data_IF_648708967127
#
_entry.id   IF_648708967127
#
_cell.length_a   1.000
_cell.length_b   1.000
_cell.length_c   1.000
_cell.angle_alpha   90.00
_cell.angle_beta   90.00
_cell.angle_gamma   90.00
#
_symmetry.space_group_name_H-M   'P 1'
#
loop_
_entity.id
_entity.type
_entity.pdbx_description
1 polymer ?
#
# COMPACT_ATOMS: atom_id res chain seq x y z
N UNK A 1 -44.02 29.21 66.08
CA UNK A 1 -42.78 28.01 66.64
C UNK A 1 -42.13 26.99 65.92
N UNK A 2 -40.71 27.35 65.38
CA UNK A 2 -40.01 26.68 64.25
C UNK A 2 -40.14 25.13 64.40
N UNK A 3 -39.92 24.48 62.95
CA UNK A 3 -39.01 23.71 62.13
C UNK A 3 -39.59 23.10 60.98
N UNK A 4 -38.79 23.61 59.87
CA UNK A 4 -39.03 22.38 58.45
C UNK A 4 -38.46 21.40 58.74
N UNK A 5 -38.37 20.18 58.09
CA UNK A 5 -37.58 19.50 57.42
C UNK A 5 -38.23 18.95 56.05
N UNK A 6 -37.34 18.97 55.20
CA UNK A 6 -37.86 18.38 53.64
C UNK A 6 -36.76 17.91 53.60
N UNK A 7 -36.82 16.57 53.75
CA UNK A 7 -35.95 15.53 53.29
C UNK A 7 -35.79 15.89 51.51
N UNK A 8 -34.20 16.00 51.25
CA UNK A 8 -33.91 16.28 50.19
C UNK A 8 -33.82 14.93 49.31
N UNK A 9 -34.59 15.14 47.57
CA UNK A 9 -32.89 14.07 46.75
C UNK A 9 -31.65 14.85 47.12
N UNK A 10 -30.99 13.83 47.31
CA UNK A 10 -29.40 13.56 47.50
C UNK A 10 -28.84 12.83 46.20
N UNK A 11 -28.78 13.03 44.76
CA UNK A 11 -27.64 13.25 44.18
C UNK A 11 -26.85 12.78 44.59
N UNK A 12 -27.06 11.65 43.87
CA UNK A 12 -25.60 10.44 43.67
C UNK A 12 -24.64 11.30 42.55
N UNK A 13 -24.37 12.23 42.71
CA UNK A 13 -23.07 12.87 42.20
C UNK A 13 -22.11 12.69 43.55
N UNK A 14 -22.06 11.79 43.85
CA UNK A 14 -20.97 11.43 44.61
C UNK A 14 -19.60 11.50 44.56
N UNK A 15 -18.93 12.63 44.53
CA UNK A 15 -17.74 13.49 44.94
C UNK A 15 -16.62 12.57 44.70
N UNK A 16 -16.20 12.45 43.35
CA UNK A 16 -14.72 12.24 42.75
C UNK A 16 -14.35 13.17 43.13
N UNK A 17 -13.90 14.18 44.06
CA UNK A 17 -13.24 15.09 44.89
C UNK A 17 -12.50 14.72 45.80
N UNK A 18 -11.62 13.60 45.76
CA UNK A 18 -11.29 13.18 47.32
C UNK A 18 -10.12 11.89 46.69
N UNK A 19 -9.33 11.92 46.09
CA UNK A 19 -8.22 11.25 45.51
C UNK A 19 -7.56 12.17 44.35
N UNK A 20 -6.85 13.29 45.56
CA UNK A 20 -5.72 14.06 45.17
C UNK A 20 -4.28 12.87 45.31
N UNK A 21 -3.62 12.85 43.60
CA UNK A 21 -2.42 11.72 43.94
C UNK A 21 -2.39 9.95 44.12
N UNK A 22 -3.18 9.63 43.24
CA UNK A 22 -3.27 8.53 42.87
C UNK A 22 -2.49 8.91 41.38
N UNK A 23 -1.21 8.02 41.51
CA UNK A 23 -0.36 7.88 40.39
C UNK A 23 -1.64 7.81 39.21
N UNK A 24 -1.50 8.21 37.69
CA UNK A 24 -2.34 8.30 36.60
C UNK A 24 -2.41 6.57 36.55
N UNK A 25 -1.12 6.10 36.51
CA UNK A 25 -1.04 4.50 36.14
C UNK A 25 -1.63 3.65 37.16
N UNK A 26 -1.44 3.89 38.67
CA UNK A 26 -2.25 3.76 39.53
C UNK A 26 -4.04 3.42 39.10
N UNK A 27 -4.15 4.55 38.52
CA UNK A 27 -6.02 4.50 38.53
C UNK A 27 -6.00 3.57 37.39
N UNK A 28 -5.53 3.70 36.00
CA UNK A 28 -5.50 2.77 34.92
C UNK A 28 -5.47 1.09 34.86
N UNK A 29 -4.47 0.72 36.26
CA UNK A 29 -4.12 -0.40 36.86
C UNK A 29 -5.28 -0.94 37.81
N UNK A 30 -6.20 0.18 38.40
CA UNK A 30 -7.59 -0.14 39.18
C UNK A 30 -9.00 0.14 37.87
N UNK A 31 -8.78 0.17 36.98
CA UNK A 31 -9.91 0.22 36.01
C UNK A 31 -10.78 -1.69 36.24
N UNK A 32 -11.83 -1.71 36.15
CA UNK A 32 -12.58 -2.94 36.18
C UNK A 32 -12.53 -3.14 34.45
N UNK A 33 -12.81 -4.67 34.33
CA UNK A 33 -13.14 -5.15 32.89
C UNK A 33 -14.59 -4.06 32.28
N UNK A 34 -14.77 -3.92 30.87
CA UNK A 34 -16.10 -3.12 30.66
C UNK A 34 -15.54 -1.17 30.93
N UNK A 35 -14.71 -0.64 31.60
CA UNK A 35 -14.53 0.26 31.64
C UNK A 35 -14.30 1.42 30.73
N UNK A 36 -14.84 2.50 30.93
CA UNK A 36 -14.53 3.65 30.26
C UNK A 36 -13.82 5.09 30.54
N UNK A 37 -12.82 5.39 30.92
CA UNK A 37 -11.82 6.28 31.26
C UNK A 37 -11.28 7.14 30.63
N UNK A 38 -11.43 8.36 30.91
CA UNK A 38 -11.16 9.55 29.54
C UNK A 38 -9.92 10.38 30.35
N UNK A 39 -8.59 9.86 29.40
CA UNK A 39 -7.07 10.88 30.30
C UNK A 39 -7.58 12.52 29.86
N UNK A 40 -6.98 12.91 31.50
CA UNK A 40 -6.83 14.30 31.74
C UNK A 40 -6.59 15.07 30.72
N UNK A 41 -6.91 16.68 30.78
CA UNK A 41 -6.10 17.59 29.55
C UNK A 41 -4.75 17.90 30.15
N UNK A 42 -4.02 16.93 29.73
CA UNK A 42 -2.09 17.36 30.34
C UNK A 42 -1.23 16.53 29.88
N UNK A 43 -0.44 16.97 30.26
CA UNK A 43 1.34 16.28 29.63
C UNK A 43 1.27 14.75 30.42
N UNK A 44 1.42 13.92 29.69
CA UNK A 44 1.65 12.54 30.17
C UNK A 44 2.69 12.02 29.99
N UNK A 45 3.38 11.63 30.52
CA UNK A 45 4.45 10.44 30.85
C UNK A 45 3.86 9.25 29.97
N UNK A 46 4.81 8.26 30.14
CA UNK A 46 4.43 6.91 29.26
C UNK A 46 3.44 6.05 29.88
N UNK A 47 2.61 5.40 29.28
CA UNK A 47 1.06 4.84 30.06
C UNK A 47 1.12 3.24 29.81
N UNK A 48 0.83 2.25 30.57
CA UNK A 48 0.49 1.28 30.07
C UNK A 48 -0.95 0.62 30.63
N UNK A 49 -1.33 0.21 29.48
CA UNK A 49 -2.86 -1.01 29.39
C UNK A 49 -2.74 -2.04 29.61
N UNK A 50 -2.99 -2.60 31.14
CA UNK A 50 -2.68 -3.64 31.66
C UNK A 50 -4.08 -4.04 31.98
N UNK A 51 -5.06 -3.52 31.80
CA UNK A 51 -6.55 -4.16 32.37
C UNK A 51 -7.39 -4.56 30.84
N UNK A 52 -7.72 -5.91 30.49
CA UNK A 52 -8.52 -6.21 29.59
C UNK A 52 -9.92 -5.69 29.45
N UNK A 53 -10.80 -5.75 28.04
CA UNK A 53 -11.76 -4.56 27.69
C UNK A 53 -12.17 -3.75 28.26
N UNK A 54 -11.34 -2.59 28.32
CA UNK A 54 -11.53 -1.03 28.86
C UNK A 54 -11.18 -0.30 27.42
N UNK A 55 -12.23 0.70 27.62
CA UNK A 55 -12.11 1.86 26.67
C UNK A 55 -11.24 3.34 26.96
N UNK A 56 -9.98 3.37 26.78
CA UNK A 56 -9.30 4.70 26.85
C UNK A 56 -9.39 5.15 26.12
N UNK A 57 -9.44 6.84 26.12
CA UNK A 57 -10.10 7.79 25.03
C UNK A 57 -9.17 9.18 25.88
N UNK A 58 -8.45 10.35 25.20
CA UNK A 58 -8.20 11.49 25.50
C UNK A 58 -8.81 12.37 25.28
N UNK A 59 -9.04 13.43 26.51
CA UNK A 59 -9.43 14.87 25.87
C UNK A 59 -8.37 15.51 24.92
N UNK A 60 -9.27 16.38 24.27
CA UNK A 60 -8.42 16.80 23.03
C UNK A 60 -7.35 17.68 23.66
N UNK A 61 -7.26 18.07 24.60
CA UNK A 61 -5.94 18.29 25.13
C UNK A 61 -4.69 17.56 25.88
N UNK A 62 -5.21 16.50 25.99
CA UNK A 62 -4.26 15.75 26.20
C UNK A 62 -2.61 15.12 25.40
N UNK A 63 -2.10 15.05 25.88
CA UNK A 63 -0.56 14.34 25.16
C UNK A 63 -0.02 13.72 26.20
N UNK A 64 0.76 12.71 25.16
CA UNK A 64 1.54 11.51 26.06
C UNK A 64 2.69 11.19 25.37
N UNK A 65 3.59 11.84 26.25
CA UNK A 65 4.92 12.68 25.75
C UNK A 65 6.21 11.39 26.43
N UNK A 66 6.60 10.54 25.52
CA UNK A 66 7.27 9.26 25.72
C UNK A 66 8.75 9.67 26.08
N UNK A 67 9.43 11.03 26.31
CA UNK A 67 10.54 11.42 27.38
C UNK A 67 11.43 11.36 26.34
N UNK A 68 11.39 10.73 24.87
CA UNK A 68 12.40 10.16 24.11
C UNK A 68 13.31 8.90 24.24
N UNK A 69 12.63 8.01 25.48
CA UNK A 69 13.21 6.09 25.67
C UNK A 69 11.85 5.54 25.28
N UNK A 70 12.15 4.63 25.24
CA UNK A 70 11.04 3.62 24.77
C UNK A 70 9.65 3.79 24.47
N UNK A 71 8.84 2.81 24.61
CA UNK A 71 7.34 3.07 23.94
C UNK A 71 6.57 4.44 24.50
N UNK A 72 5.70 4.88 24.11
CA UNK A 72 4.73 6.02 24.53
C UNK A 72 3.73 5.41 25.30
N UNK A 73 2.94 4.42 24.66
CA UNK A 73 1.87 3.85 25.28
C UNK A 73 2.30 1.81 24.82
N UNK A 74 1.84 1.38 25.86
CA UNK A 74 1.74 0.07 25.89
C UNK A 74 0.85 -0.77 26.03
N UNK A 75 -0.26 -1.55 25.03
CA UNK A 75 -1.29 -2.12 25.20
C UNK A 75 -0.56 -3.55 25.69
N UNK A 76 -1.41 -4.20 26.87
CA UNK A 76 -0.77 -5.52 27.24
C UNK A 76 -1.75 -6.23 27.25
N UNK A 77 -2.98 -5.81 27.62
CA UNK A 77 -4.53 -6.51 27.74
C UNK A 77 -5.07 -6.68 26.19
N UNK A 78 -6.30 -8.17 26.38
CA UNK A 78 -6.97 -8.04 25.64
C UNK A 78 -8.12 -6.95 25.28
N UNK A 79 -8.72 -6.89 24.06
CA UNK A 79 -9.87 -5.83 23.88
C UNK A 79 -9.95 -4.35 24.48
N UNK A 80 -8.47 -3.84 24.81
CA UNK A 80 -8.25 -2.78 24.59
C UNK A 80 -8.63 -1.75 23.87
N UNK A 81 -9.58 -0.57 23.94
CA UNK A 81 -9.61 -0.18 23.03
C UNK A 81 -8.69 1.34 23.20
N UNK A 82 -8.00 2.20 22.44
CA UNK A 82 -6.95 3.43 22.83
C UNK A 82 -7.39 4.90 21.64
N UNK A 83 -7.97 5.39 21.93
CA UNK A 83 -8.40 6.67 21.16
C UNK A 83 -8.15 7.80 21.38
N UNK A 84 -7.75 8.79 20.39
CA UNK A 84 -8.01 9.96 20.20
C UNK A 84 -6.72 11.05 20.87
N UNK A 85 -5.80 10.12 21.26
CA UNK A 85 -4.33 10.93 21.53
C UNK A 85 -3.48 11.96 21.01
N UNK A 86 -3.02 12.33 21.21
CA UNK A 86 -1.46 13.27 21.09
C UNK A 86 -0.87 12.38 21.26
N UNK A 87 0.53 11.46 20.56
CA UNK A 87 1.38 10.85 21.48
C UNK A 87 2.56 11.66 20.41
N UNK A 88 3.76 11.29 21.19
CA UNK A 88 4.86 12.14 20.99
C UNK A 88 6.22 11.48 21.61
N UNK A 89 7.16 11.98 20.55
CA UNK A 89 8.62 12.03 21.59
C UNK A 89 8.79 10.64 22.54
N UNK A 90 8.46 9.57 21.75
CA UNK A 90 8.73 7.91 21.84
C UNK A 90 10.69 7.92 22.05
N UNK A 91 11.19 7.05 22.12
CA UNK A 91 12.23 5.88 22.08
C UNK A 91 12.64 6.34 20.06
N UNK A 92 14.06 6.27 19.94
CA UNK A 92 14.62 6.36 18.79
C UNK A 92 14.92 4.45 18.24
N UNK A 93 15.15 4.17 19.22
CA UNK A 93 15.71 2.66 19.57
C UNK A 93 15.47 1.47 18.55
N UNK A 94 15.52 1.48 17.10
CA UNK A 94 15.02 0.04 16.54
C UNK A 94 15.13 -1.21 16.99
N UNK A 95 16.01 -1.33 17.69
CA UNK A 95 16.24 -2.68 18.05
C UNK A 95 15.95 -2.92 19.81
N UNK A 96 15.55 -2.06 20.30
CA UNK A 96 14.70 -2.46 21.56
C UNK A 96 12.56 -2.09 21.13
N UNK A 97 12.69 -1.79 19.58
CA UNK A 97 11.48 -1.43 19.12
C UNK A 97 10.82 -0.44 19.68
N UNK A 98 11.27 0.55 19.74
CA UNK A 98 10.22 1.96 20.47
C UNK A 98 9.41 2.17 19.38
N UNK A 99 8.89 2.32 20.15
CA UNK A 99 7.30 2.62 19.15
C UNK A 99 6.26 3.82 19.89
N UNK A 100 5.65 4.50 19.49
CA UNK A 100 4.30 5.48 20.36
C UNK A 100 3.49 4.69 20.45
N UNK A 101 2.91 3.66 20.01
CA UNK A 101 2.01 2.64 20.44
C UNK A 101 2.49 1.22 20.32
N UNK A 102 2.97 0.76 21.20
CA UNK A 102 3.10 -1.13 21.27
C UNK A 102 2.13 -1.91 21.53
N UNK A 103 1.52 -2.69 20.28
CA UNK A 103 0.08 -3.77 20.64
C UNK A 103 1.35 -5.26 21.12
N UNK A 104 1.45 -5.59 22.58
CA UNK A 104 1.89 -6.92 22.83
C UNK A 104 0.58 -8.11 22.51
N UNK A 105 1.63 -9.22 21.99
CA UNK A 105 1.03 -10.34 21.93
C UNK A 105 -0.11 -10.80 22.65
N UNK A 106 -0.23 -10.15 23.69
CA UNK A 106 -1.28 -11.13 24.63
C UNK A 106 -2.71 -10.06 24.51
N UNK A 107 -1.98 -8.90 24.01
CA UNK A 107 -3.39 -7.59 23.39
C UNK A 107 -4.10 -8.03 22.00
N UNK A 108 -4.54 -9.59 22.46
CA UNK A 108 -5.85 -9.46 20.56
C UNK A 108 -7.30 -8.88 21.08
N UNK A 109 -7.51 -8.23 19.85
CA UNK A 109 -8.95 -7.38 19.59
C UNK A 109 -8.75 -6.06 20.07
N UNK A 110 -7.28 -5.31 20.15
CA UNK A 110 -7.17 -4.40 20.39
C UNK A 110 -7.67 -3.27 19.83
N UNK A 111 -8.41 -2.57 20.03
CA UNK A 111 -8.69 -1.03 18.80
C UNK A 111 -7.62 0.30 19.32
N UNK A 112 -6.97 0.20 18.09
CA UNK A 112 -6.09 2.08 17.97
C UNK A 112 -6.72 2.42 16.85
N UNK A 113 -7.00 3.90 17.68
CA UNK A 113 -7.90 4.57 16.60
C UNK A 113 -8.12 5.77 16.87
N UNK A 114 -8.24 6.50 16.15
CA UNK A 114 -8.32 7.95 15.78
C UNK A 114 -7.06 9.03 16.62
N UNK A 115 -5.72 8.40 16.74
CA UNK A 115 -4.65 9.04 17.36
C UNK A 115 -3.76 9.68 16.50
N UNK A 116 -2.88 10.73 16.85
CA UNK A 116 -2.63 11.73 16.19
C UNK A 116 -0.39 11.11 17.05
N UNK A 117 0.21 10.84 15.64
CA UNK A 117 1.28 10.35 16.52
C UNK A 117 2.51 11.07 15.67
N UNK A 118 3.81 11.29 16.43
CA UNK A 118 4.53 12.08 15.69
C UNK A 118 5.77 11.83 16.55
N UNK A 119 7.25 11.06 16.04
CA UNK A 119 8.02 10.45 16.21
C UNK A 119 9.50 9.56 15.32
N UNK A 120 10.44 9.19 16.16
CA UNK A 120 11.18 8.64 15.16
C UNK A 120 11.48 7.66 14.73
N UNK A 121 11.03 6.58 15.84
CA UNK A 121 11.03 5.00 15.56
C UNK A 121 9.50 4.68 14.96
N UNK A 122 9.14 3.32 15.37
CA UNK A 122 8.34 3.16 15.36
C UNK A 122 6.73 3.65 15.26
N UNK A 123 5.86 4.20 14.49
CA UNK A 123 5.00 4.70 15.09
C UNK A 123 3.84 3.70 15.84
N UNK A 124 3.47 2.51 15.04
CA UNK A 124 2.31 1.59 15.98
C UNK A 124 3.03 0.07 15.26
N UNK A 125 3.69 -0.67 16.50
CA UNK A 125 3.78 -2.23 16.84
C UNK A 125 2.50 -2.81 16.88
N UNK A 126 2.65 -4.15 16.07
CA UNK A 126 1.80 -5.06 16.23
C UNK A 126 2.62 -6.16 16.71
N UNK A 127 2.78 -6.91 17.78
CA UNK A 127 3.86 -8.10 17.86
C UNK A 127 2.80 -9.23 17.92
N UNK A 128 3.23 -10.20 16.99
CA UNK A 128 2.36 -11.61 17.24
C UNK A 128 1.52 -11.41 17.65
N UNK A 129 0.21 -10.73 17.49
CA UNK A 129 -0.97 -9.87 18.39
C UNK A 129 -2.17 -10.75 17.05
N UNK A 130 -3.44 -10.63 17.38
CA UNK A 130 -4.78 -11.22 16.91
C UNK A 130 -5.75 -10.48 16.83
N UNK A 131 -6.33 -9.87 15.46
CA UNK A 131 -7.32 -9.50 15.38
C UNK A 131 -7.24 -7.98 15.73
N UNK A 132 -6.48 -7.14 15.88
CA UNK A 132 -6.19 -6.25 16.13
C UNK A 132 -6.55 -5.12 14.69
N UNK A 133 -7.06 -3.60 15.18
CA UNK A 133 -7.75 -2.68 14.81
C UNK A 133 -6.86 -1.73 14.81
N UNK A 134 -6.39 -1.34 13.79
CA UNK A 134 -5.74 -0.07 13.60
C UNK A 134 -6.80 0.67 12.74
N UNK A 135 -7.07 1.94 12.77
CA UNK A 135 -7.79 2.71 12.34
C UNK A 135 -7.62 4.41 12.11
N UNK A 136 -8.50 4.80 11.12
CA UNK A 136 -8.15 6.56 11.27
C UNK A 136 -7.22 7.36 12.11
N UNK A 137 -5.85 6.71 11.99
CA UNK A 137 -4.80 7.48 12.82
C UNK A 137 -4.01 8.29 11.71
N UNK A 138 -3.35 9.30 12.39
CA UNK A 138 -2.14 9.88 11.80
C UNK A 138 -1.07 9.44 12.33
N UNK A 139 0.11 9.02 11.43
CA UNK A 139 1.46 8.77 11.98
C UNK A 139 2.39 9.67 10.98
N UNK A 140 3.25 10.13 11.93
CA UNK A 140 4.05 11.17 11.17
C UNK A 140 5.40 10.77 11.75
N UNK A 141 6.93 10.34 10.61
CA UNK A 141 7.88 10.23 11.47
C UNK A 141 8.76 11.85 11.15
N UNK A 142 9.97 11.49 11.75
CA UNK A 142 10.63 12.67 12.25
C UNK A 142 11.88 12.91 10.84
N UNK A 143 11.74 13.77 10.28
CA UNK A 143 12.38 14.28 8.76
C UNK A 143 13.61 14.90 9.46
N UNK A 144 14.08 15.12 10.15
CA UNK A 144 15.53 15.41 10.59
C UNK A 144 16.25 13.84 10.79
N UNK A 145 15.42 12.90 10.85
CA UNK A 145 16.52 11.78 10.65
C UNK A 145 16.24 10.86 9.35
N UNK A 146 17.32 10.39 8.63
CA UNK A 146 17.32 10.41 6.88
C UNK A 146 16.55 9.03 7.34
N UNK A 147 15.77 9.14 6.07
CA UNK A 147 14.54 8.35 5.79
C UNK A 147 14.67 6.15 6.24
N UNK A 148 15.99 5.54 5.88
CA UNK A 148 16.34 4.62 5.97
C UNK A 148 16.22 4.48 7.49
N UNK A 149 16.62 5.28 8.72
CA UNK A 149 17.20 5.13 9.83
C UNK A 149 16.10 5.39 11.09
N UNK A 150 14.48 6.07 9.93
CA UNK A 150 13.09 6.29 10.92
C UNK A 150 12.71 4.79 11.12
N UNK A 151 11.93 4.39 12.12
CA UNK A 151 10.73 2.84 11.77
C UNK A 151 9.54 3.43 11.19
N UNK A 152 9.03 2.28 10.95
CA UNK A 152 8.12 2.25 9.69
C UNK A 152 6.91 2.78 10.90
N UNK A 153 5.87 3.42 10.00
CA UNK A 153 4.57 3.72 10.61
C UNK A 153 3.52 3.15 11.60
N UNK A 154 3.23 1.97 10.56
CA UNK A 154 2.51 0.45 11.17
C UNK A 154 3.71 -0.52 10.69
N UNK A 155 3.65 -1.81 11.80
CA UNK A 155 4.35 -2.23 11.54
C UNK A 155 3.24 -3.52 11.97
N UNK A 156 3.71 -4.12 11.17
CA UNK A 156 2.51 -5.98 11.46
C UNK A 156 3.53 -7.40 11.96
N UNK A 157 4.22 -7.77 12.39
CA UNK A 157 5.36 -9.06 13.00
C UNK A 157 4.37 -9.75 13.64
N UNK A 158 4.24 -11.03 12.54
CA UNK A 158 3.64 -12.37 12.70
C UNK A 158 2.06 -12.37 13.60
N UNK A 159 1.15 -11.44 12.81
CA UNK A 159 0.15 -10.82 13.03
C UNK A 159 -0.59 -11.80 12.03
N UNK A 160 -2.26 -11.96 12.64
CA UNK A 160 -3.18 -12.19 12.14
C UNK A 160 -4.72 -12.03 12.31
N UNK A 161 -5.40 -11.68 11.16
CA UNK A 161 -6.85 -10.91 11.21
C UNK A 161 -6.66 -9.85 11.73
N UNK A 162 -5.84 -9.04 11.14
CA UNK A 162 -5.76 -7.36 11.85
C UNK A 162 -6.51 -6.89 10.59
N UNK A 163 -7.40 -5.69 10.90
CA UNK A 163 -7.65 -4.68 9.77
C UNK A 163 -6.86 -3.33 9.88
N UNK A 164 -6.41 -2.83 9.03
CA UNK A 164 -5.47 -1.32 9.03
C UNK A 164 -6.43 -0.91 7.84
N UNK A 165 -6.83 0.37 8.42
CA UNK A 165 -8.31 0.98 7.78
C UNK A 165 -8.03 2.45 8.22
N UNK A 166 -8.13 3.00 7.04
CA UNK A 166 -8.44 4.63 6.98
C UNK A 166 -7.19 5.63 7.68
N UNK A 167 -6.25 4.93 7.92
CA UNK A 167 -4.90 6.00 8.16
C UNK A 167 -4.42 6.54 7.32
N UNK A 168 -3.58 7.57 8.09
CA UNK A 168 -2.68 8.72 6.94
C UNK A 168 -1.41 8.78 7.35
N UNK A 169 -0.36 8.23 6.72
CA UNK A 169 0.85 7.84 7.55
C UNK A 169 1.37 8.92 6.28
N UNK A 170 2.54 9.41 6.70
CA UNK A 170 4.01 10.01 6.09
C UNK A 170 4.81 10.11 6.83
N UNK A 171 6.17 10.38 6.05
CA UNK A 171 7.20 10.72 6.51
C UNK A 171 7.86 9.39 7.71
N UNK A 172 6.99 8.91 7.64
CA UNK A 172 8.15 7.54 8.34
C UNK A 172 9.70 6.83 7.51
N UNK A 173 10.03 5.62 7.73
CA UNK A 173 10.62 4.90 6.99
C UNK A 173 9.88 4.29 5.98
N UNK A 174 8.98 3.36 5.99
CA UNK A 174 7.71 2.70 5.28
C UNK A 174 6.00 3.24 5.52
N UNK A 175 5.73 3.09 5.40
CA UNK A 175 3.93 3.45 6.04
C UNK A 175 3.42 2.05 6.95
N UNK A 176 2.70 0.95 5.70
CA UNK A 176 2.43 -0.03 6.41
C UNK A 176 3.96 -1.01 6.50
N UNK A 177 4.48 -1.64 7.35
CA UNK A 177 5.54 -3.26 7.14
C UNK A 177 5.00 -4.22 7.67
N UNK A 178 4.66 -5.29 6.90
CA UNK A 178 4.25 -6.65 6.81
C UNK A 178 5.30 -7.75 6.52
N UNK A 179 5.45 -8.26 8.20
CA UNK A 179 6.47 -9.76 7.75
C UNK A 179 6.03 -10.74 8.92
N UNK A 180 5.66 -11.84 7.82
CA UNK A 180 5.18 -13.31 8.56
C UNK A 180 3.84 -13.38 8.85
N UNK A 181 3.15 -12.30 8.30
CA UNK A 181 1.46 -12.17 8.95
C UNK A 181 0.39 -12.12 7.62
N UNK A 182 -0.39 -12.63 8.42
CA UNK A 182 -1.57 -13.38 7.12
C UNK A 182 -3.05 -13.36 7.59
N UNK A 183 -3.57 -13.60 6.56
CA UNK A 183 -4.99 -13.40 6.55
C UNK A 183 -5.20 -11.99 7.56
N UNK A 184 -4.81 -11.00 6.89
CA UNK A 184 -4.80 -9.26 7.37
C UNK A 184 -5.84 -8.67 6.21
N UNK A 185 -6.24 -7.64 6.35
CA UNK A 185 -7.04 -6.89 5.41
C UNK A 185 -6.13 -4.97 5.80
N UNK A 186 -6.17 -4.38 4.59
CA UNK A 186 -5.43 -3.04 4.83
C UNK A 186 -6.06 -3.02 3.48
N UNK A 187 -7.18 -1.55 4.19
CA UNK A 187 -8.07 -0.97 3.81
C UNK A 187 -8.05 0.48 3.55
N UNK A 188 -7.76 1.28 2.22
CA UNK A 188 -8.39 2.47 2.08
C UNK A 188 -7.83 3.92 3.03
N UNK A 189 -6.38 3.08 3.38
CA UNK A 189 -5.25 3.67 3.39
C UNK A 189 -4.36 4.84 2.72
N UNK A 190 -4.12 6.45 3.35
CA UNK A 190 -3.31 7.17 2.58
C UNK A 190 -1.67 7.12 2.93
N UNK A 191 -1.11 6.98 1.93
CA UNK A 191 0.72 6.91 2.25
C UNK A 191 1.42 7.99 1.22
N UNK A 192 1.91 9.08 1.92
CA UNK A 192 2.61 9.62 1.01
C UNK A 192 4.22 10.35 1.96
N UNK A 193 4.81 10.54 0.90
CA UNK A 193 6.39 10.87 1.19
C UNK A 193 6.79 9.90 1.83
N UNK A 194 7.32 8.65 1.27
CA UNK A 194 7.83 7.55 1.76
C UNK A 194 9.07 6.72 1.06
N UNK A 195 10.02 6.20 1.81
CA UNK A 195 10.41 4.72 0.99
C UNK A 195 9.11 4.16 0.46
N UNK A 196 8.82 3.23 1.58
CA UNK A 196 7.47 2.98 0.71
C UNK A 196 6.20 2.59 0.83
N UNK A 197 5.37 2.97 0.50
CA UNK A 197 3.64 2.60 1.12
C UNK A 197 3.24 1.67 1.54
N UNK A 198 3.42 0.23 0.97
CA UNK A 198 2.90 -1.29 1.14
C UNK A 198 4.34 -1.89 1.43
N UNK A 199 5.26 -2.55 2.51
CA UNK A 199 6.38 -3.18 2.57
C UNK A 199 5.77 -4.57 2.37
N UNK A 200 5.79 -5.73 1.97
CA UNK A 200 5.67 -7.18 2.56
C UNK A 200 6.46 -7.88 2.39
N UNK A 201 7.08 -8.57 3.28
CA UNK A 201 7.97 -9.69 3.46
C UNK A 201 7.03 -11.13 4.18
N UNK A 202 7.46 -12.03 3.11
CA UNK A 202 6.81 -13.60 3.77
C UNK A 202 5.70 -13.55 4.18
N UNK A 203 4.54 -12.97 3.96
CA UNK A 203 3.04 -13.32 4.12
C UNK A 203 2.08 -13.28 2.93
N UNK A 204 0.88 -14.01 3.74
CA UNK A 204 0.04 -15.03 3.01
C UNK A 204 -1.32 -14.11 3.31
N UNK A 205 -2.37 -14.58 1.79
CA UNK A 205 -3.48 -14.14 2.20
C UNK A 205 -4.14 -13.41 3.12
N UNK A 206 -3.37 -12.23 2.59
CA UNK A 206 -3.98 -10.69 2.35
C UNK A 206 -4.59 -10.01 1.59
N UNK A 207 -5.74 -9.08 2.22
CA UNK A 207 -6.25 -8.08 1.40
C UNK A 207 -5.90 -6.64 1.21
N UNK A 208 -5.51 -6.28 0.35
CA UNK A 208 -4.82 -4.85 0.04
C UNK A 208 -5.90 -3.94 -1.07
N UNK A 209 -6.64 -3.31 -0.29
CA UNK A 209 -7.51 -2.94 -0.93
C UNK A 209 -8.11 -1.12 -1.09
N UNK A 210 -8.20 -0.58 -2.14
CA UNK A 210 -8.36 0.65 -1.76
C UNK A 210 -7.44 1.99 -1.30
N UNK A 211 -5.83 1.41 -0.92
CA UNK A 211 -5.31 2.08 -0.52
C UNK A 211 -4.59 3.06 -1.60
N UNK A 212 -3.93 4.24 -1.00
CA UNK A 212 -3.54 5.18 -1.91
C UNK A 212 -1.98 5.51 -1.98
N UNK A 213 -0.97 5.13 -2.59
CA UNK A 213 0.64 5.82 -2.19
C UNK A 213 0.30 6.87 -2.88
N UNK A 214 1.41 8.23 -2.82
CA UNK A 214 1.55 9.58 -3.65
C UNK A 214 3.13 9.62 -3.61
N UNK A 215 3.65 10.05 -3.88
CA UNK A 215 5.19 10.82 -4.28
C UNK A 215 5.82 9.63 -3.22
N UNK A 216 6.23 8.07 -3.36
CA UNK A 216 6.73 7.31 -3.04
C UNK A 216 7.55 7.08 -3.43
N UNK A 217 8.66 6.51 -3.00
CA UNK A 217 9.94 5.42 -4.04
C UNK A 217 9.57 3.96 -3.97
N UNK A 218 8.78 3.67 -3.93
CA UNK A 218 7.76 2.51 -4.25
C UNK A 218 6.14 2.31 -3.86
N UNK A 219 5.74 2.49 -4.52
CA UNK A 219 3.87 2.73 -3.81
C UNK A 219 3.63 1.25 -2.79
N UNK A 220 3.66 0.37 -3.85
CA UNK A 220 3.62 -1.21 -3.45
C UNK A 220 4.76 -1.94 -3.53
N UNK A 221 5.98 -2.31 -2.56
CA UNK A 221 6.55 -3.51 -2.38
C UNK A 221 6.06 -4.83 -2.05
N UNK A 222 5.84 -5.72 -3.03
CA UNK A 222 5.25 -6.77 -2.73
C UNK A 222 6.33 -7.43 -2.80
N UNK A 223 6.94 -8.57 -2.03
CA UNK A 223 7.82 -9.55 -1.76
C UNK A 223 8.01 -10.78 -0.99
N UNK A 224 8.14 -12.08 -0.95
CA UNK A 224 8.78 -13.31 -0.94
C UNK A 224 6.85 -13.62 -0.06
N UNK A 225 5.76 -13.52 -1.18
CA UNK A 225 4.27 -13.46 -0.49
C UNK A 225 3.63 -14.01 -1.47
N UNK A 226 2.43 -14.77 -0.93
CA UNK A 226 1.60 -15.87 -1.86
C UNK A 226 0.23 -15.44 -1.91
N UNK A 227 -0.80 -15.72 -2.44
CA UNK A 227 -2.30 -15.71 -2.44
C UNK A 227 -2.96 -14.37 -1.87
N UNK A 228 -2.08 -13.28 -2.22
CA UNK A 228 -2.59 -11.92 -2.05
C UNK A 228 -3.66 -11.36 -3.03
N UNK A 229 -4.54 -10.74 -2.41
CA UNK A 229 -5.18 -9.91 -3.34
C UNK A 229 -5.40 -8.73 -3.35
N UNK A 230 -5.38 -8.09 -4.38
CA UNK A 230 -4.60 -6.60 -4.53
C UNK A 230 -5.68 -5.84 -5.28
N UNK A 231 -6.64 -5.10 -4.33
CA UNK A 231 -7.48 -4.82 -5.70
C UNK A 231 -7.75 -3.15 -5.49
N UNK A 232 -7.91 -2.42 -6.36
CA UNK A 232 -8.85 -1.28 -6.25
C UNK A 232 -7.90 0.05 -5.64
N UNK A 233 -6.48 -0.54 -5.62
CA UNK A 233 -5.26 0.33 -5.33
C UNK A 233 -5.02 1.67 -5.84
N UNK A 234 -4.48 2.80 -5.97
CA UNK A 234 -3.73 3.14 -6.66
C UNK A 234 -2.35 3.77 -6.10
N UNK A 235 -1.20 4.04 -7.12
CA UNK A 235 -0.11 4.45 -7.12
C UNK A 235 -0.10 5.97 -8.05
N UNK A 236 0.27 6.51 -7.29
CA UNK A 236 0.19 8.20 -8.19
C UNK A 236 1.32 8.86 -8.05
N UNK A 237 1.95 8.82 -8.92
CA UNK A 237 3.51 10.13 -8.96
C UNK A 237 4.33 9.01 -8.09
N UNK A 238 4.52 7.99 -7.95
CA UNK A 238 5.62 7.91 -7.42
C UNK A 238 7.05 7.31 -8.07
N UNK A 239 7.98 7.20 -7.21
CA UNK A 239 9.09 7.08 -8.18
C UNK A 239 9.59 5.17 -8.03
N UNK A 240 10.83 4.92 -9.16
CA UNK A 240 10.88 3.71 -9.32
C UNK A 240 10.33 2.67 -9.66
N UNK A 241 9.21 2.37 -8.74
CA UNK A 241 8.03 1.38 -9.35
C UNK A 241 6.70 1.37 -8.44
N UNK A 242 5.58 1.38 -9.27
CA UNK A 242 4.48 1.67 -8.77
C UNK A 242 3.81 0.51 -7.28
N UNK A 243 4.21 -1.24 -8.74
CA UNK A 243 3.88 -2.06 -8.09
C UNK A 243 5.83 -2.78 -8.31
N UNK A 244 6.18 -3.31 -7.39
CA UNK A 244 7.17 -4.11 -7.48
C UNK A 244 6.53 -5.40 -6.42
N UNK A 245 6.78 -6.22 -7.63
CA UNK A 245 6.88 -7.73 -7.17
C UNK A 245 7.84 -8.84 -7.64
N UNK A 246 8.30 -9.08 -6.11
CA UNK A 246 9.43 -10.22 -6.27
C UNK A 246 8.89 -11.28 -4.95
N UNK A 247 9.41 -12.54 -6.09
CA UNK A 247 9.23 -13.92 -5.55
C UNK A 247 7.10 -13.68 -5.17
N UNK A 248 6.51 -13.03 -5.86
CA UNK A 248 5.03 -13.14 -5.74
C UNK A 248 4.37 -14.34 -6.55
N UNK A 249 3.57 -15.58 -5.43
CA UNK A 249 2.84 -16.57 -6.53
C UNK A 249 1.21 -16.49 -6.34
N UNK A 250 0.91 -17.21 -6.93
CA UNK A 250 -0.69 -17.39 -7.20
C UNK A 250 -1.45 -15.95 -6.93
N UNK A 251 -1.26 -14.88 -7.04
CA UNK A 251 -1.81 -13.51 -6.59
C UNK A 251 -2.70 -12.88 -7.45
N UNK A 252 -3.85 -12.77 -7.12
CA UNK A 252 -4.54 -11.51 -7.90
C UNK A 252 -4.68 -10.32 -7.65
N UNK A 253 -3.99 -9.67 -8.90
CA UNK A 253 -4.16 -8.00 -9.24
C UNK A 253 -5.26 -7.23 -9.83
N UNK A 254 -6.34 -6.47 -9.60
CA UNK A 254 -7.35 -6.28 -10.22
C UNK A 254 -7.59 -5.53 -9.92
N UNK A 255 -8.13 -4.24 -10.74
CA UNK A 255 -8.91 -2.45 -10.66
C UNK A 255 -7.76 -1.76 -9.63
N UNK A 256 -6.57 -2.08 -10.23
CA UNK A 256 -5.55 -1.25 -9.93
C UNK A 256 -4.86 -0.01 -10.29
N UNK A 257 -4.94 1.24 -10.27
CA UNK A 257 -3.74 2.08 -11.52
C UNK A 257 -2.89 2.59 -10.70
N UNK A 258 -1.79 2.59 -11.66
CA UNK A 258 -0.64 2.70 -11.04
C UNK A 258 -0.48 4.41 -12.18
N UNK A 259 -0.09 5.63 -11.94
CA UNK A 259 -0.13 6.74 -12.88
C UNK A 259 1.10 7.40 -12.60
N UNK A 260 2.21 8.09 -13.37
CA UNK A 260 2.88 8.75 -13.47
C UNK A 260 4.45 7.81 -12.57
N UNK A 261 4.69 7.08 -12.70
CA UNK A 261 6.07 6.73 -12.23
C UNK A 261 6.74 6.87 -12.84
N UNK A 262 8.07 7.75 -12.37
CA UNK A 262 9.07 8.03 -12.89
C UNK A 262 10.97 7.09 -11.92
N UNK A 263 11.77 7.63 -13.02
CA UNK A 263 12.79 7.63 -12.45
C UNK A 263 12.95 7.88 -10.66
N UNK A 264 13.20 7.34 -10.07
CA UNK A 264 13.91 7.71 -8.80
C UNK A 264 15.52 8.58 -9.05
N UNK A 265 15.48 9.64 -8.11
CA UNK A 265 17.01 10.64 -8.14
C UNK A 265 17.88 10.09 -7.42
N UNK A 266 18.41 9.35 -7.21
CA UNK A 266 19.46 9.26 -6.51
C UNK A 266 20.69 9.99 -6.94
N UNK A 267 20.96 11.16 -6.16
CA UNK A 267 22.37 12.17 -6.29
C UNK A 267 21.81 13.17 -8.30
N UNK A 268 20.86 12.97 -8.53
CA UNK A 268 20.62 13.64 -9.96
C UNK A 268 21.15 13.04 -10.89
N UNK A 269 21.44 11.57 -11.08
CA UNK A 269 21.96 11.34 -12.33
C UNK A 269 21.17 10.56 -12.84
N UNK A 270 20.83 10.13 -13.84
CA UNK A 270 19.86 8.79 -13.96
C UNK A 270 21.28 8.10 -14.97
N UNK A 271 20.43 6.71 -13.91
CA UNK A 271 21.24 5.69 -14.24
C UNK A 271 19.85 4.32 -15.47
N UNK A 272 21.14 4.25 -16.32
CA UNK A 272 20.54 3.22 -17.32
C UNK A 272 19.69 1.95 -16.64
N UNK A 273 18.46 1.61 -16.82
CA UNK A 273 18.01 0.69 -16.28
C UNK A 273 17.19 1.07 -14.23
N UNK A 274 17.42 2.36 -14.37
CA UNK A 274 16.55 3.12 -13.31
C UNK A 274 15.36 3.49 -14.05
N UNK A 275 15.01 3.07 -14.95
CA UNK A 275 13.54 3.81 -15.52
C UNK A 275 12.49 3.66 -14.33
N UNK A 276 11.27 4.36 -14.11
CA UNK A 276 10.51 3.85 -13.42
C UNK A 276 9.20 3.22 -13.90
N UNK A 277 8.89 2.37 -13.31
CA UNK A 277 8.00 1.21 -13.78
C UNK A 277 6.58 1.26 -12.67
N UNK A 278 5.82 1.28 -13.45
CA UNK A 278 4.33 0.88 -13.36
C UNK A 278 4.03 -0.21 -12.64
N UNK A 279 4.60 -1.15 -13.17
CA UNK A 279 4.76 -2.76 -12.45
C UNK A 279 6.08 -3.14 -12.78
N UNK A 280 7.08 -3.88 -11.85
CA UNK A 280 7.96 -4.40 -11.91
C UNK A 280 7.93 -6.05 -11.55
N UNK A 281 8.14 -6.90 -12.24
CA UNK A 281 7.58 -8.37 -11.97
C UNK A 281 9.18 -8.96 -12.08
N UNK A 282 9.42 -9.73 -10.45
CA UNK A 282 10.86 -10.30 -10.86
C UNK A 282 10.27 -11.91 -9.99
N UNK A 283 11.18 -12.80 -10.84
CA UNK A 283 10.54 -14.25 -10.55
C UNK A 283 9.33 -14.74 -9.76
N UNK A 284 8.20 -13.99 -10.14
CA UNK A 284 6.89 -13.82 -9.89
C UNK A 284 5.85 -14.68 -10.75
N UNK A 285 5.02 -15.70 -10.69
CA UNK A 285 4.94 -16.61 -11.29
C UNK A 285 3.32 -16.77 -10.84
N UNK A 286 2.22 -17.80 -11.83
CA UNK A 286 0.90 -17.98 -11.46
C UNK A 286 -0.27 -16.54 -10.85
N UNK A 287 0.30 -15.73 -10.75
CA UNK A 287 -0.36 -14.30 -10.59
C UNK A 287 -1.09 -13.76 -11.90
N UNK A 288 -2.71 -13.52 -11.83
CA UNK A 288 -3.47 -12.77 -12.59
C UNK A 288 -3.71 -11.17 -12.47
N UNK A 289 -3.81 -10.20 -13.52
CA UNK A 289 -3.62 -9.39 -13.66
C UNK A 289 -4.90 -8.57 -14.22
N UNK A 290 -5.95 -8.60 -14.19
CA UNK A 290 -6.91 -7.76 -14.69
C UNK A 290 -7.47 -6.66 -13.94
N UNK A 291 -8.38 -5.94 -15.23
CA UNK A 291 -8.85 -4.47 -15.23
C UNK A 291 -8.23 -3.39 -14.57
N UNK A 292 -6.75 -3.75 -14.55
CA UNK A 292 -5.61 -2.13 -14.27
C UNK A 292 -5.70 -1.29 -15.23
N UNK A 293 -4.95 -0.52 -14.40
CA UNK A 293 -4.60 0.95 -15.63
C UNK A 293 -3.69 1.00 -15.29
N UNK A 294 -2.11 0.87 -16.26
CA UNK A 294 -0.68 1.45 -16.08
C UNK A 294 -0.37 2.47 -17.07
N UNK A 295 -0.45 3.84 -16.50
CA UNK A 295 -0.68 4.63 -16.97
C UNK A 295 0.59 5.70 -17.14
N UNK A 296 1.10 6.50 -17.37
CA UNK A 296 2.33 7.93 -17.89
C UNK A 296 3.52 7.33 -17.51
N UNK A 297 4.08 6.57 -17.27
CA UNK A 297 4.40 6.37 -16.66
C UNK A 297 5.91 5.79 -17.91
N UNK A 298 7.51 5.69 -17.06
CA UNK A 298 8.32 5.71 -18.28
C UNK A 298 8.61 4.23 -18.55
N UNK A 299 7.64 2.93 -18.32
CA UNK A 299 7.57 1.87 -18.39
C UNK A 299 6.26 1.31 -17.89
N UNK A 300 5.43 1.03 -18.75
CA UNK A 300 3.84 0.03 -18.12
C UNK A 300 4.15 -0.85 -17.23
N UNK A 301 5.06 -1.74 -18.19
CA UNK A 301 5.07 -2.86 -17.32
C UNK A 301 6.35 -4.15 -17.71
N UNK A 302 7.37 -4.33 -16.57
CA UNK A 302 8.53 -5.35 -16.62
C UNK A 302 9.40 -6.07 -16.05
N UNK A 303 8.88 -7.55 -16.66
CA UNK A 303 9.10 -8.62 -16.07
C UNK A 303 10.11 -9.11 -17.01
N UNK A 304 11.35 -9.79 -15.66
CA UNK A 304 12.51 -10.72 -15.77
C UNK A 304 12.08 -11.95 -14.98
N UNK A 305 13.51 -12.32 -15.02
CA UNK A 305 14.01 -13.76 -13.91
C UNK A 305 12.88 -14.40 -14.13
N UNK A 306 12.21 -15.57 -15.12
CA UNK A 306 11.02 -15.92 -15.30
C UNK A 306 10.29 -16.04 -14.98
N UNK A 307 9.61 -14.79 -15.06
CA UNK A 307 8.22 -14.16 -14.35
C UNK A 307 7.50 -14.75 -15.55
N UNK A 308 7.08 -16.34 -15.79
CA UNK A 308 6.12 -16.57 -16.28
C UNK A 308 4.67 -17.14 -15.75
N UNK A 309 4.09 -17.81 -16.66
CA UNK A 309 2.56 -18.09 -16.18
C UNK A 309 1.68 -17.13 -15.52
N UNK A 310 1.97 -15.75 -15.75
CA UNK A 310 1.21 -14.79 -15.19
C UNK A 310 0.27 -14.60 -16.33
N UNK A 311 -1.07 -14.73 -16.08
CA UNK A 311 -2.34 -14.13 -16.86
C UNK A 311 -2.60 -12.33 -16.84
N UNK A 312 -2.34 -11.88 -17.86
CA UNK A 312 -2.53 -10.99 -18.01
C UNK A 312 -3.44 -10.28 -19.11
N UNK A 313 -4.90 -9.67 -18.49
CA UNK A 313 -6.30 -9.33 -19.87
C UNK A 313 -6.72 -8.61 -19.46
N UNK A 314 -7.56 -7.98 -20.27
CA UNK A 314 -8.63 -6.38 -19.92
C UNK A 314 -7.69 -5.08 -19.20
N UNK A 315 -6.58 -5.41 -19.15
CA UNK A 315 -5.82 -4.18 -18.46
C UNK A 315 -5.43 -3.21 -19.85
N UNK A 316 -5.49 -2.14 -19.23
CA UNK A 316 -5.58 -0.47 -19.90
C UNK A 316 -3.72 -0.12 -19.88
N UNK A 317 -3.01 -0.13 -20.95
CA UNK A 317 -1.38 0.51 -21.12
C UNK A 317 -1.59 1.46 -21.76
N UNK A 318 -1.46 2.92 -21.27
CA UNK A 318 -1.66 4.29 -21.71
C UNK A 318 -0.90 5.30 -21.33
N UNK A 319 -0.11 5.33 -22.69
CA UNK A 319 0.84 6.28 -22.67
C UNK A 319 2.06 6.64 -22.07
N UNK A 320 2.14 5.57 -21.60
CA UNK A 320 3.98 4.95 -20.99
C UNK A 320 4.70 5.14 -22.23
N UNK A 321 5.63 5.69 -21.86
CA UNK A 321 7.36 5.85 -22.94
C UNK A 321 7.44 4.43 -23.51
N UNK A 322 7.46 3.15 -22.43
CA UNK A 322 7.82 1.99 -22.78
C UNK A 322 6.28 1.21 -22.32
N UNK A 323 5.30 0.75 -23.05
CA UNK A 323 4.38 -0.17 -22.53
C UNK A 323 5.10 -1.44 -22.43
N UNK A 324 5.93 -2.37 -22.91
CA UNK A 324 6.27 -3.60 -22.48
C UNK A 324 8.07 -3.48 -22.11
N UNK A 325 8.60 -3.94 -21.55
CA UNK A 325 9.85 -4.45 -21.60
C UNK A 325 10.18 -6.21 -20.67
N UNK A 326 10.43 -6.77 -22.01
CA UNK A 326 10.07 -8.48 -21.31
C UNK A 326 11.44 -9.18 -21.58
N UNK A 327 12.00 -9.66 -20.40
CA UNK A 327 13.45 -10.26 -20.29
C UNK A 327 13.19 -11.62 -20.26
N UNK A 328 12.75 -12.36 -21.28
CA UNK A 328 13.47 -13.95 -21.14
C UNK A 328 13.07 -14.47 -22.18
N UNK A 329 13.06 -16.04 -22.48
CA UNK A 329 13.43 -16.64 -23.41
C UNK A 329 11.91 -17.29 -24.12
N UNK A 330 10.63 -17.17 -23.63
CA UNK A 330 9.75 -17.86 -23.92
C UNK A 330 8.31 -16.91 -24.29
N UNK A 331 7.85 -17.18 -25.57
CA UNK A 331 6.41 -17.15 -25.97
C UNK A 331 5.66 -16.24 -24.62
N UNK A 332 4.72 -15.53 -24.58
CA UNK A 332 3.68 -15.38 -23.41
C UNK A 332 2.48 -14.75 -24.30
N UNK A 333 1.22 -15.43 -23.93
CA UNK A 333 -0.27 -14.86 -24.45
C UNK A 333 -0.43 -14.06 -23.57
N UNK A 334 -0.35 -12.69 -23.87
CA UNK A 334 -1.80 -11.58 -22.72
C UNK A 334 -2.62 -11.39 -23.51
N UNK A 335 -3.28 -12.71 -23.74
CA UNK A 335 -4.98 -12.79 -24.07
C UNK A 335 -5.36 -14.26 -23.06
N UNK A 336 -6.58 -13.92 -22.58
CA UNK A 336 -7.81 -14.98 -21.58
C UNK A 336 -8.87 -14.99 -22.57
N UNK A 337 -9.42 -16.44 -23.04
CA UNK A 337 -10.61 -16.47 -23.46
C UNK A 337 -11.00 -15.66 -24.76
N UNK A 338 -10.40 -15.15 -25.30
CA UNK A 338 -10.65 -14.25 -26.45
C UNK A 338 -10.65 -12.68 -25.84
N UNK A 339 -10.03 -12.83 -24.94
CA UNK A 339 -10.02 -10.61 -24.41
C UNK A 339 -8.66 -10.27 -24.20
N UNK A 340 -7.87 -9.42 -24.69
CA UNK A 340 -6.97 -9.10 -24.27
C UNK A 340 -6.91 -8.12 -23.61
N UNK A 341 -6.03 -6.95 -23.96
CA UNK A 341 -5.42 -5.81 -22.68
C UNK A 341 -5.52 -4.76 -24.28
N UNK A 342 -5.91 -3.40 -23.71
CA UNK A 342 -5.90 -2.30 -24.46
C UNK A 342 -4.01 -1.50 -24.69
N UNK A 343 -4.14 -1.23 -25.50
CA UNK A 343 -2.48 -0.58 -25.88
C UNK A 343 -2.42 0.49 -26.44
N UNK A 344 -2.49 1.65 -25.79
CA UNK A 344 -2.43 3.19 -26.11
C UNK A 344 -1.81 3.49 -27.90
N UNK A 345 -0.88 2.62 -27.98
CA UNK A 345 -0.04 2.95 -29.33
C UNK A 345 -0.56 0.82 -29.79
N UNK A 346 -1.11 0.77 -29.70
CA UNK A 346 -2.07 -0.04 -30.63
C UNK A 346 -2.56 0.49 -32.20
N UNK A 347 -2.11 0.05 -33.10
CA UNK A 347 -2.14 0.48 -34.35
C UNK A 347 -3.02 -0.59 -35.33
N UNK A 348 -3.76 -1.64 -34.97
CA UNK A 348 -4.12 -2.48 -36.13
C UNK A 348 -5.46 -2.20 -36.20
N UNK A 349 -6.31 -2.86 -36.80
CA UNK A 349 -7.62 -2.47 -37.26
C UNK A 349 -8.16 -3.54 -36.54
N UNK A 350 -10.00 -2.81 -36.66
CA UNK A 350 -11.11 -4.04 -36.43
C UNK A 350 -12.40 -4.59 -37.49
N UNK A 351 -12.22 -5.14 -38.24
CA UNK A 351 -12.91 -5.37 -40.02
C UNK A 351 -14.27 -5.78 -39.30
N UNK A 352 -14.19 -6.67 -38.32
CA UNK A 352 -15.80 -7.16 -38.24
C UNK A 352 -16.81 -6.07 -37.02
N UNK A 353 -15.82 -5.46 -36.54
CA UNK A 353 -16.58 -4.14 -36.02
C UNK A 353 -16.36 -4.73 -34.24
N UNK A 354 -16.05 -6.04 -33.90
CA UNK A 354 -16.27 -6.72 -32.21
C UNK A 354 -15.92 -6.51 -31.39
N UNK A 355 -14.70 -4.83 -31.54
CA UNK A 355 -14.54 -3.96 -30.91
C UNK A 355 -12.42 -4.85 -30.47
N UNK A 356 -12.22 -5.62 -30.62
CA UNK A 356 -10.94 -6.57 -30.62
C UNK A 356 -10.24 -6.27 -31.74
N UNK A 357 -8.99 -6.19 -31.75
CA UNK A 357 -8.37 -6.05 -33.24
C UNK A 357 -8.25 -7.08 -33.82
N UNK A 358 -8.15 -7.50 -35.29
CA UNK A 358 -8.16 -8.73 -36.36
C UNK A 358 -6.45 -8.93 -36.61
N UNK A 359 -5.56 -8.37 -35.59
CA UNK A 359 -4.19 -8.69 -35.57
C UNK A 359 -3.35 -8.51 -34.15
N UNK A 360 -2.54 -9.51 -33.65
CA UNK A 360 -2.44 -9.37 -32.51
C UNK A 360 -1.35 -8.35 -32.11
N UNK A 361 -1.15 -8.12 -31.02
CA UNK A 361 -0.17 -7.24 -30.23
C UNK A 361 0.89 -7.65 -30.08
N UNK A 362 1.97 -7.22 -30.60
CA UNK A 362 3.66 -7.84 -30.14
C UNK A 362 4.85 -6.78 -29.94
N UNK A 363 4.77 -6.60 -28.44
CA UNK A 363 5.61 -5.41 -28.55
C UNK A 363 7.32 -5.50 -28.26
N UNK A 364 7.83 -4.08 -29.04
CA UNK A 364 8.80 -4.44 -29.82
C UNK A 364 9.27 -5.40 -30.95
N UNK A 365 8.43 -4.68 -32.47
CA UNK A 365 8.62 -5.33 -33.42
C UNK A 365 9.70 -4.56 -33.87
N UNK A 366 9.94 -5.18 -34.93
CA UNK A 366 10.97 -4.33 -35.89
C UNK A 366 10.80 -3.19 -36.49
N UNK A 367 9.37 -2.57 -36.90
CA UNK A 367 8.65 -1.63 -37.08
C UNK A 367 8.33 -0.62 -35.74
N UNK A 368 8.04 -0.99 -34.84
CA UNK A 368 8.17 -0.25 -33.89
C UNK A 368 9.60 0.25 -33.13
N UNK A 369 10.40 -0.40 -33.84
CA UNK A 369 11.67 0.12 -33.06
C UNK A 369 12.38 0.95 -34.41
N UNK A 370 11.25 0.87 -35.50
CA UNK A 370 11.98 1.84 -36.14
C UNK A 370 11.46 3.07 -36.07
N UNK A 371 9.95 3.29 -35.38
CA UNK A 371 9.32 4.51 -35.08
C UNK A 371 9.89 4.94 -34.05
N UNK A 372 10.51 4.64 -33.50
CA UNK A 372 10.92 4.89 -32.14
C UNK A 372 12.43 5.92 -32.22
N UNK A 373 12.68 5.50 -32.99
CA UNK A 373 13.97 5.41 -33.54
C UNK A 373 13.62 6.77 -34.65
N UNK A 374 12.47 7.06 -35.21
CA UNK A 374 12.35 8.23 -35.75
C UNK A 374 10.60 8.75 -35.91
N UNK A 375 10.45 9.17 -34.99
CA UNK A 375 9.14 9.74 -34.41
C UNK A 375 8.22 10.08 -35.48
N UNK A 376 9.28 10.81 -36.13
CA UNK A 376 8.37 11.61 -37.55
C UNK A 376 7.93 10.54 -38.51
N UNK A 377 8.43 8.63 -38.63
CA UNK A 377 8.00 8.16 -39.37
C UNK A 377 6.62 7.99 -39.00
N UNK A 378 5.97 8.26 -37.78
CA UNK A 378 4.51 8.04 -37.64
C UNK A 378 3.27 8.45 -38.53
N UNK A 379 4.13 9.07 -39.62
CA UNK A 379 3.15 9.68 -40.57
C UNK A 379 3.02 8.75 -41.81
N UNK A 380 3.86 7.85 -41.98
CA UNK A 380 3.93 6.64 -42.88
C UNK A 380 3.14 5.79 -42.18
N UNK A 381 2.29 5.58 -41.07
CA UNK A 381 1.93 4.32 -40.13
C UNK A 381 1.14 3.71 -41.24
N UNK A 382 0.02 4.40 -42.09
CA UNK A 382 -0.73 3.38 -42.96
C UNK A 382 -0.72 3.63 -44.45
N UNK A 383 0.98 3.91 -44.69
CA UNK A 383 1.63 3.41 -45.87
C UNK A 383 1.18 2.27 -46.41
N UNK A 384 1.64 2.02 -47.33
CA UNK A 384 1.59 0.57 -48.02
C UNK A 384 2.53 -0.09 -48.15
N UNK A 385 4.15 0.91 -47.92
CA UNK A 385 5.25 0.63 -47.30
C UNK A 385 5.30 -0.19 -45.82
N UNK A 386 4.30 0.47 -45.23
CA UNK A 386 4.41 -0.33 -43.48
C UNK A 386 4.15 -1.61 -43.94
N UNK A 387 2.83 -1.76 -44.26
CA UNK A 387 2.24 -2.88 -44.34
C UNK A 387 2.72 -4.12 -45.41
N UNK A 388 3.59 -3.60 -46.12
CA UNK A 388 4.66 -4.87 -46.44
C UNK A 388 5.64 -4.88 -45.74
N UNK A 389 6.46 -4.31 -45.03
CA UNK A 389 7.47 -4.78 -43.80
C UNK A 389 6.22 -5.45 -42.90
N UNK A 390 5.30 -4.93 -42.24
CA UNK A 390 4.46 -6.30 -41.48
C UNK A 390 4.24 -7.56 -42.38
N UNK A 391 3.80 -7.48 -43.16
CA UNK A 391 3.59 -9.01 -44.27
C UNK A 391 4.60 -9.56 -44.19
N UNK A 392 5.68 -9.21 -44.22
CA UNK A 392 7.01 -10.15 -45.14
C UNK A 392 7.61 -10.35 -43.87
N UNK A 393 7.39 -9.70 -42.33
CA UNK A 393 7.60 -10.07 -41.00
C UNK A 393 6.47 -11.47 -40.45
N UNK A 394 5.02 -11.20 -40.42
CA UNK A 394 4.26 -12.37 -40.69
C UNK A 394 4.42 -13.64 -41.53
N UNK A 395 4.55 -13.45 -42.75
CA UNK A 395 4.92 -14.57 -43.76
C UNK A 395 6.44 -15.17 -43.65
N UNK A 396 7.64 -14.47 -42.96
CA UNK A 396 8.58 -15.25 -42.62
C UNK A 396 9.23 -15.15 -40.93
N UNK A 397 8.34 -15.78 -39.64
CA UNK A 397 8.62 -16.00 -38.73
C UNK A 397 9.80 -16.34 -38.24
N UNK A 398 10.83 -16.80 -39.26
CA UNK A 398 12.39 -17.10 -38.64
C UNK A 398 12.86 -15.59 -37.94
N UNK A 399 12.79 -14.38 -37.62
CA UNK A 399 13.04 -13.06 -37.29
C UNK A 399 12.55 -12.58 -36.24
N UNK A 400 10.95 -13.03 -35.62
CA UNK A 400 10.56 -13.26 -34.51
C UNK A 400 11.16 -13.40 -33.06
N UNK A 401 12.12 -12.99 -32.23
CA UNK A 401 12.50 -12.54 -31.13
C UNK A 401 11.01 -13.14 -29.99
N UNK A 402 11.46 -14.07 -29.44
CA UNK A 402 10.93 -14.98 -28.56
C UNK A 402 9.88 -13.55 -27.43
N UNK A 403 9.01 -13.64 -26.78
CA UNK A 403 8.06 -12.19 -26.30
C UNK A 403 6.82 -12.33 -26.16
N UNK A 404 6.07 -11.22 -25.50
CA UNK A 404 5.24 -11.18 -25.36
C UNK A 404 4.08 -11.14 -26.63
N UNK A 405 2.90 -11.91 -26.93
CA UNK A 405 1.98 -11.65 -27.66
C UNK A 405 0.31 -11.24 -27.08
N UNK A 406 -0.20 -10.48 -27.48
CA UNK A 406 -1.63 -9.88 -27.19
C UNK A 406 -2.54 -10.57 -28.59
N UNK A 407 -2.99 -11.80 -28.50
CA UNK A 407 -3.57 -11.75 -29.85
C UNK A 407 -5.52 -11.57 -30.12
N UNK A 408 -5.36 -10.91 -28.93
CA UNK A 408 -6.97 -10.07 -28.79
C UNK A 408 -6.70 -8.72 -28.24
N UNK A 409 -6.16 -7.92 -29.16
CA UNK A 409 -5.74 -6.56 -28.17
C UNK A 409 -7.27 -5.82 -28.45
N UNK A 410 -7.58 -5.17 -27.14
CA UNK A 410 -8.85 -4.30 -27.56
C UNK A 410 -8.94 -2.89 -28.09
N UNK A 411 -10.05 -2.70 -28.85
CA UNK A 411 -9.61 -1.34 -29.63
C UNK A 411 -9.99 -0.10 -28.71
N UNK A 412 -10.32 -0.32 -27.43
CA UNK A 412 -10.80 0.83 -26.47
C UNK A 412 -10.55 0.39 -25.31
N UNK A 413 -10.33 1.77 -24.56
CA UNK A 413 -10.36 0.83 -23.29
C UNK A 413 -11.29 0.49 -22.01
N UNK A 414 -11.09 -0.33 -21.11
CA UNK A 414 -12.82 -0.71 -20.75
C UNK A 414 -13.17 0.47 -19.96
N UNK A 415 -15.07 0.36 -19.96
CA UNK A 415 -15.53 1.55 -19.50
C UNK A 415 -15.71 1.65 -17.88
N UNK A 416 -15.13 0.21 -17.49
CA UNK A 416 -15.03 0.08 -15.79
C UNK A 416 -13.74 0.41 -15.55
N UNK A 417 -12.69 1.32 -16.18
CA UNK A 417 -11.56 1.50 -15.42
C UNK A 417 -11.14 2.92 -16.19
N UNK A 418 -12.00 3.97 -16.72
CA UNK A 418 -11.55 4.98 -16.84
C UNK A 418 -11.43 5.55 -15.69
N UNK A 419 -10.67 6.65 -14.94
CA UNK A 419 -11.02 7.70 -14.16
C UNK A 419 -12.33 8.48 -14.26
N UNK A 420 -13.06 8.42 -13.31
CA UNK A 420 -13.94 9.80 -13.36
C UNK A 420 -13.33 10.81 -13.01
N UNK A 421 -13.56 11.64 -14.57
CA UNK A 421 -13.01 12.93 -15.00
C UNK A 421 -13.41 14.33 -14.59
#
# INVERSE_FOLDING_TARGET
>A
MYQLLRYGVALTVALLSLTANADLQEQLDALEPGAVFELPPEKLSSLDLRVPDVTVSCHADTVIDGGNEGNAVDILAEKVTFSGCEVRNWGDDLNTLDAGIFVAREASGAVVERNRLSGPAFGIWLDATKDVTVRDNRVRGDVSIRSQDRGNGIHLFNTTGALIEGNDISQTRDAIYIETANNNEIRNNLMTDLRYGIHYMYSMHNLLEGNVTRGTRTGYALMQSKYLKVFNNRSENDENYGILMNFITNSELRGNVVTGVSQGQTAGISISGAEGKAVFIYNSLHNTFENNVFRDSNIGIHLTAGSEENEVFSNAFVDNQRQVKYVATRTQEWSKEGRGNYWSDYLGWDRNQDGIGDVAYEPNDNVDRLLWTYPEAKVLMFSPAVDTLRWVQDAFPVVKAAGVSDSHPLMSQPESIRPES
#
